data_IF_842601545953
#
_entry.id   IF_842601545953
#
_cell.length_a   1.000
_cell.length_b   1.000
_cell.length_c   1.000
_cell.angle_alpha   90.00
_cell.angle_beta   90.00
_cell.angle_gamma   90.00
#
_symmetry.space_group_name_H-M   'P 1'
#
loop_
_entity.id
_entity.type
_entity.pdbx_description
1 polymer ?
#
# COMPACT_ATOMS: atom_id res chain seq x y z
N UNK A 1 1.20 13.37 7.19
CA UNK A 1 2.43 13.05 8.35
C UNK A 1 1.92 11.66 8.75
N UNK A 2 3.20 11.11 8.80
CA UNK A 2 2.82 9.66 9.13
C UNK A 2 3.59 9.93 11.01
N UNK A 3 2.91 8.87 11.49
CA UNK A 3 2.99 9.07 13.32
C UNK A 3 4.64 8.67 13.55
N UNK A 4 5.41 9.02 14.20
CA UNK A 4 6.99 7.99 14.70
C UNK A 4 6.16 6.83 15.50
N UNK A 5 4.95 6.54 16.35
CA UNK A 5 4.37 5.62 17.02
C UNK A 5 4.89 4.35 15.85
N UNK A 6 4.70 4.41 14.84
CA UNK A 6 4.17 3.39 13.65
C UNK A 6 6.07 3.26 12.94
N UNK A 7 6.57 4.11 12.93
CA UNK A 7 7.85 4.66 12.23
C UNK A 7 8.64 2.92 12.42
N UNK A 8 8.81 2.36 13.59
CA UNK A 8 9.95 0.72 13.78
C UNK A 8 9.25 0.04 13.63
N UNK A 9 7.70 -0.38 13.49
CA UNK A 9 7.13 -1.86 12.88
C UNK A 9 7.10 -1.23 11.41
N UNK A 10 6.75 -0.06 10.99
CA UNK A 10 7.00 0.16 9.66
C UNK A 10 8.40 -0.24 9.00
N UNK A 11 9.46 -0.26 9.45
CA UNK A 11 10.55 -0.54 8.88
C UNK A 11 10.64 -1.98 9.11
N UNK A 12 10.31 -2.80 10.51
CA UNK A 12 10.63 -4.00 10.37
C UNK A 12 9.48 -4.88 8.96
N UNK A 13 8.36 -4.16 8.76
CA UNK A 13 7.37 -5.08 7.80
C UNK A 13 8.14 -4.70 6.48
N UNK A 14 9.17 -3.33 5.81
CA UNK A 14 10.22 -3.25 5.14
C UNK A 14 10.99 -4.33 4.54
N UNK A 15 11.80 -4.50 6.08
CA UNK A 15 12.43 -5.48 5.95
C UNK A 15 11.91 -6.74 5.43
N UNK A 16 11.14 -7.09 6.21
CA UNK A 16 9.94 -8.63 5.54
C UNK A 16 9.52 -8.41 4.08
N UNK A 17 9.34 -6.95 3.18
CA UNK A 17 9.43 -7.16 2.04
C UNK A 17 10.20 -6.96 1.40
N UNK A 18 11.58 -6.56 1.72
CA UNK A 18 12.87 -6.35 1.00
C UNK A 18 12.94 -8.10 0.97
N UNK A 19 13.07 -8.74 1.67
CA UNK A 19 13.17 -10.23 1.86
C UNK A 19 12.10 -10.91 0.62
N UNK A 20 11.42 -10.94 0.81
CA UNK A 20 10.17 -11.30 -0.11
C UNK A 20 10.55 -10.60 -1.71
N UNK A 21 11.27 -9.31 -1.84
CA UNK A 21 11.39 -8.88 -3.06
C UNK A 21 12.78 -9.77 -3.90
N UNK A 22 13.69 -9.84 -2.89
CA UNK A 22 14.99 -10.55 -3.01
C UNK A 22 14.55 -12.18 -3.51
N UNK A 23 13.79 -12.43 -3.66
CA UNK A 23 13.26 -14.21 -3.24
C UNK A 23 11.98 -14.13 -4.56
N UNK A 24 11.28 -13.00 -4.91
CA UNK A 24 10.97 -12.69 -5.97
C UNK A 24 11.63 -12.44 -7.20
N UNK A 25 13.28 -11.81 -7.25
CA UNK A 25 13.99 -11.77 -7.98
C UNK A 25 14.91 -12.84 -8.86
N UNK A 26 14.99 -14.06 -7.66
CA UNK A 26 15.62 -14.93 -7.93
C UNK A 26 14.87 -15.74 -8.43
N UNK A 27 13.32 -16.14 -8.25
CA UNK A 27 12.95 -16.89 -9.40
C UNK A 27 12.62 -15.68 -10.64
N UNK A 28 12.80 -14.71 -10.81
CA UNK A 28 12.38 -14.33 -12.22
C UNK A 28 11.40 -12.97 -12.25
N UNK A 29 10.59 -12.67 -11.05
CA UNK A 29 9.20 -11.92 -10.89
C UNK A 29 9.11 -11.05 -10.09
N UNK A 30 10.58 -10.20 -9.65
CA UNK A 30 10.63 -9.30 -9.00
C UNK A 30 10.56 -7.64 -9.69
N UNK A 31 9.68 -8.13 -10.56
CA UNK A 31 9.33 -6.45 -11.29
C UNK A 31 8.27 -6.02 -10.84
N UNK A 32 7.99 -4.68 -10.50
CA UNK A 32 7.04 -3.91 -10.53
C UNK A 32 6.05 -3.45 -11.48
N UNK A 33 4.80 -3.00 -11.24
CA UNK A 33 4.02 -2.28 -12.22
C UNK A 33 4.91 -1.00 -12.50
N UNK A 34 5.43 -0.44 -13.20
CA UNK A 34 5.13 1.11 -13.37
C UNK A 34 4.82 1.64 -14.85
N UNK A 35 4.59 2.80 -14.48
CA UNK A 35 3.08 3.52 -15.80
C UNK A 35 4.12 3.69 -16.90
N UNK A 36 3.74 3.36 -17.98
CA UNK A 36 4.20 3.81 -19.17
C UNK A 36 4.78 4.79 -19.70
N UNK A 37 4.65 6.22 -19.46
CA UNK A 37 5.94 6.58 -19.33
C UNK A 37 7.17 6.39 -18.75
N UNK A 38 7.37 6.20 -17.18
CA UNK A 38 8.46 6.00 -16.50
C UNK A 38 9.09 4.23 -17.31
N UNK A 39 8.62 3.52 -17.54
CA UNK A 39 9.08 2.38 -17.95
C UNK A 39 9.36 2.57 -19.06
N UNK A 40 9.18 3.45 -19.88
CA UNK A 40 9.91 3.68 -21.22
C UNK A 40 11.16 4.32 -20.77
N UNK A 41 11.35 5.08 -20.06
CA UNK A 41 12.15 6.35 -19.89
C UNK A 41 13.21 5.99 -18.82
N UNK A 42 13.02 4.33 -17.95
CA UNK A 42 13.81 3.89 -17.02
C UNK A 42 13.37 2.50 -17.20
N UNK A 43 14.31 1.65 -18.21
CA UNK A 43 13.38 0.35 -18.28
C UNK A 43 13.73 -0.57 -17.29
N UNK A 44 14.71 -0.42 -16.48
CA UNK A 44 15.17 -1.24 -15.50
C UNK A 44 14.85 -0.82 -13.94
N UNK A 45 13.90 0.29 -13.96
CA UNK A 45 13.70 1.00 -12.63
C UNK A 45 12.46 -0.08 -12.01
N UNK A 46 11.70 -0.95 -13.19
CA UNK A 46 10.65 -1.77 -12.58
C UNK A 46 11.62 -3.09 -11.61
N UNK A 47 12.81 -3.11 -11.80
CA UNK A 47 13.26 -4.49 -10.72
C UNK A 47 14.01 -3.42 -9.43
N UNK A 48 14.03 -2.00 -9.23
CA UNK A 48 14.80 -1.67 -8.08
C UNK A 48 13.43 -1.75 -7.10
N UNK A 49 14.23 -1.62 -6.22
CA UNK A 49 13.51 -2.05 -4.23
C UNK A 49 12.76 -0.47 -3.91
N UNK A 50 13.17 0.56 -4.93
CA UNK A 50 12.27 1.76 -4.37
C UNK A 50 11.58 1.50 -5.47
N UNK A 51 11.49 0.73 -6.29
CA UNK A 51 9.82 1.10 -6.87
C UNK A 51 8.85 0.20 -6.95
N UNK A 52 9.27 -1.16 -5.58
CA UNK A 52 7.71 -1.99 -5.14
C UNK A 52 7.31 -1.46 -4.15
N UNK A 53 6.21 -2.26 -3.94
CA UNK A 53 4.77 -1.90 -3.45
C UNK A 53 5.56 -1.87 -2.10
N UNK A 54 4.78 -0.52 -1.03
CA UNK A 54 4.58 -1.32 0.45
C UNK A 54 4.34 -2.24 0.97
N UNK A 55 2.75 -2.69 0.47
CA UNK A 55 2.08 -3.70 1.02
C UNK A 55 1.45 -4.33 -0.50
N UNK A 56 2.61 -5.16 -0.28
CA UNK A 56 2.77 -6.23 -1.51
C UNK A 56 1.43 -7.38 -1.35
N UNK A 57 1.17 -8.05 -2.40
CA UNK A 57 0.11 -8.83 -2.12
C UNK A 57 0.91 -10.25 -2.05
N UNK A 58 -0.32 -11.22 -1.27
CA UNK A 58 0.63 -12.57 -1.06
C UNK A 58 0.56 -13.35 -1.93
N UNK A 59 0.40 -13.39 -2.83
CA UNK A 59 0.38 -14.14 -4.33
C UNK A 59 0.74 -13.55 -5.70
N UNK A 60 1.83 -13.96 -6.49
CA UNK A 60 2.01 -13.21 -8.03
C UNK A 60 0.71 -13.64 -8.53
N UNK A 61 0.96 -12.66 -9.84
CA UNK A 61 0.06 -12.87 -10.63
C UNK A 61 0.22 -11.90 -11.96
N UNK A 62 -0.22 -12.92 -12.86
CA UNK A 62 0.06 -12.47 -14.39
C UNK A 62 -0.69 -11.11 -14.52
N UNK A 63 0.14 -9.95 -15.22
CA UNK A 63 -0.34 -8.71 -15.46
C UNK A 63 -1.29 -8.98 -16.72
N UNK A 64 -2.73 -8.59 -17.22
CA UNK A 64 -3.49 -8.76 -18.22
C UNK A 64 -2.87 -8.04 -19.17
N UNK A 65 -2.17 -6.79 -18.85
CA UNK A 65 -1.89 -6.08 -19.94
C UNK A 65 -0.63 -6.08 -20.50
N UNK A 66 0.55 -6.72 -20.07
CA UNK A 66 1.80 -7.11 -19.85
C UNK A 66 2.10 -8.51 -20.31
N UNK A 67 1.28 -9.39 -19.92
CA UNK A 67 1.59 -10.56 -19.73
C UNK A 67 2.51 -10.84 -18.94
N UNK A 68 3.71 -10.04 -18.42
CA UNK A 68 4.44 -10.06 -17.22
C UNK A 68 3.86 -10.60 -16.02
N UNK A 69 4.46 -11.97 -15.28
CA UNK A 69 4.15 -12.23 -14.06
C UNK A 69 5.37 -11.54 -13.53
N UNK A 70 3.86 -11.13 -12.12
CA UNK A 70 4.93 -9.69 -11.12
C UNK A 70 4.12 -9.91 -9.84
N UNK A 71 4.42 -9.35 -8.38
CA UNK A 71 3.51 -8.85 -7.27
C UNK A 71 3.21 -7.55 -7.64
N UNK A 72 1.60 -8.03 -7.48
CA UNK A 72 0.98 -6.89 -7.30
C UNK A 72 0.79 -6.28 -5.70
N UNK A 73 0.38 -4.40 -5.47
CA UNK A 73 0.16 -4.41 -4.29
C UNK A 73 -1.45 -5.18 -3.56
N UNK A 74 -1.65 -5.14 -2.41
CA UNK A 74 -2.39 -6.32 -1.69
C UNK A 74 -3.78 -5.59 -2.39
N UNK A 75 -4.68 -6.18 -2.75
CA UNK A 75 -5.93 -6.06 -3.19
C UNK A 75 -6.91 -4.90 -2.55
N UNK A 76 -7.77 -3.65 -3.00
CA UNK A 76 -7.81 -3.00 -1.77
C UNK A 76 -9.11 -3.57 -1.37
N UNK A 77 -9.79 -4.38 -2.06
CA UNK A 77 -11.35 -4.64 -1.32
C UNK A 77 -10.60 -6.09 -0.43
N UNK A 78 -10.04 -6.42 0.34
CA UNK A 78 -9.23 -7.23 1.21
C UNK A 78 -9.09 -6.71 2.09
N UNK A 79 -8.59 -5.21 2.11
CA UNK A 79 -8.87 -4.08 3.47
C UNK A 79 -10.38 -3.94 3.66
N UNK A 80 -10.64 -3.29 2.94
CA UNK A 80 -12.01 -3.14 2.99
C UNK A 80 -13.05 -4.23 3.70
N UNK A 81 -12.85 -5.36 3.35
CA UNK A 81 -13.81 -6.49 4.29
C UNK A 81 -12.96 -6.58 5.40
N UNK A 82 -12.09 -7.04 6.05
CA UNK A 82 -11.54 -6.80 6.95
C UNK A 82 -11.64 -5.69 7.60
N UNK A 83 -12.04 -4.20 7.31
CA UNK A 83 -12.32 -3.10 8.12
C UNK A 83 -13.62 -3.41 8.59
N UNK A 84 -14.81 -3.84 7.28
CA UNK A 84 -15.99 -3.58 7.94
C UNK A 84 -16.49 -4.96 8.40
N UNK A 85 -15.49 -6.46 9.02
CA UNK A 85 -16.03 -7.34 9.83
C UNK A 85 -15.30 -6.63 11.35
N UNK A 86 -13.73 -5.71 11.45
CA UNK A 86 -14.08 -5.14 12.89
C UNK A 86 -14.81 -3.56 13.44
N UNK A 87 -15.24 -2.81 12.23
CA UNK A 87 -16.40 -1.84 12.33
C UNK A 87 -17.47 -2.83 13.05
N UNK A 88 -18.10 -3.41 13.01
CA UNK A 88 -18.85 -4.60 12.67
C UNK A 88 -19.13 -4.92 14.57
N UNK A 89 -17.88 -5.64 14.82
CA UNK A 89 -17.69 -5.53 15.91
C UNK A 89 -17.58 -5.08 16.93
N UNK A 90 -17.63 -3.75 16.84
CA UNK A 90 -17.49 -2.08 17.79
C UNK A 90 -18.86 -1.67 18.10
N UNK A 91 -19.61 -2.58 16.90
CA UNK A 91 -21.59 -2.29 17.20
C UNK A 91 -21.48 -0.93 17.07
N UNK A 92 -20.65 0.56 16.47
CA UNK A 92 -20.90 1.59 16.00
C UNK A 92 -22.33 1.66 15.02
N UNK A 93 -23.47 1.95 15.55
CA UNK A 93 -24.71 1.93 14.48
C UNK A 93 -24.10 3.01 12.82
N UNK A 94 -23.24 3.49 13.27
CA UNK A 94 -23.25 4.36 11.51
C UNK A 94 -22.17 3.31 10.83
N UNK A 95 -22.57 4.10 9.06
CA UNK A 95 -21.46 3.48 8.41
C UNK A 95 -19.52 3.67 8.32
N UNK A 96 -18.88 3.06 7.97
CA UNK A 96 -17.18 3.18 8.76
C UNK A 96 -16.68 2.51 7.73
N UNK A 97 -16.15 3.28 7.04
CA UNK A 97 -15.07 2.39 5.47
C UNK A 97 -13.88 3.38 5.58
N UNK A 98 -13.20 3.21 4.81
CA UNK A 98 -11.99 3.57 4.61
C UNK A 98 -11.82 5.10 4.81
N UNK A 99 -12.64 5.90 3.78
CA UNK A 99 -12.91 7.05 3.52
C UNK A 99 -13.20 7.60 4.75
N UNK A 100 -13.96 7.36 5.59
CA UNK A 100 -14.50 7.94 7.04
C UNK A 100 -13.14 7.87 7.81
N UNK A 101 -12.05 6.92 7.96
CA UNK A 101 -10.97 7.30 8.68
C UNK A 101 -9.83 8.70 8.03
N UNK A 102 -9.73 8.41 6.64
CA UNK A 102 -9.71 9.62 5.90
C UNK A 102 -10.82 11.63 6.29
N UNK A 103 -11.35 11.03 6.35
CA UNK A 103 -12.30 12.40 6.81
C UNK A 103 -11.72 12.70 8.40
N UNK A 104 -12.01 11.81 9.60
CA UNK A 104 -11.91 11.98 10.41
C UNK A 104 -10.10 12.50 10.82
N UNK A 105 -9.40 12.26 10.28
CA UNK A 105 -7.97 12.47 10.24
C UNK A 105 -8.03 13.62 9.96
N UNK A 106 -8.33 14.06 8.45
CA UNK A 106 -8.75 15.52 8.64
C UNK A 106 -9.20 16.57 9.24
N UNK A 107 -10.63 16.12 9.76
CA UNK A 107 -11.17 16.72 10.91
C UNK A 107 -10.30 16.84 12.15
N UNK A 108 -9.92 15.68 12.73
CA UNK A 108 -9.25 16.11 13.56
C UNK A 108 -7.38 17.00 13.43
N UNK A 109 -7.08 17.10 12.18
CA UNK A 109 -6.13 18.26 12.26
C UNK A 109 -6.64 19.64 12.44
N UNK A 110 -7.74 19.52 11.69
CA UNK A 110 -8.63 20.90 12.09
C UNK A 110 -8.60 21.21 13.17
N UNK A 111 -9.39 20.27 13.80
CA UNK A 111 -10.02 20.59 15.51
C UNK A 111 -8.33 20.43 16.59
N UNK A 112 -7.19 20.49 15.89
CA UNK A 112 -5.98 20.39 16.32
C UNK A 112 -5.45 22.03 15.75
N UNK A 113 -6.14 22.71 15.24
CA UNK A 113 -5.42 24.14 14.88
C UNK A 113 -4.42 24.45 13.71
N UNK A 114 -4.92 23.38 12.86
CA UNK A 114 -3.98 23.08 11.45
C UNK A 114 -4.76 23.91 10.52
N UNK A 115 -4.23 25.35 9.77
CA UNK A 115 -4.37 25.42 8.71
C UNK A 115 -5.43 24.63 7.55
N UNK A 116 -6.50 25.32 6.86
CA UNK A 116 -6.92 24.23 6.29
C UNK A 116 -6.31 23.99 4.89
N UNK A 117 -5.50 25.06 4.36
CA UNK A 117 -4.61 25.11 3.23
C UNK A 117 -3.57 23.68 3.61
N UNK A 118 -3.44 23.46 4.47
CA UNK A 118 -1.69 22.43 5.18
C UNK A 118 -2.60 21.01 4.92
N UNK A 119 -3.77 20.45 5.48
CA UNK A 119 -4.77 19.70 5.51
C UNK A 119 -5.22 18.73 3.88
#
# INVERSE_FOLDING_TARGET
MLPESIAEELKMHLQGVKLLYQQDLEKGYGSAYLPFALERKYPRAKYDWIWQFVFPSGSISKDPRSSEIRRHHLHESSLQKVLKQAVRATKIPKKVGCHTFRHSFATHLLQNGYEIRTV
#
